data_IF_303625399224
#
_entry.id   IF_303625399224
#
_cell.length_a   1.000
_cell.length_b   1.000
_cell.length_c   1.000
_cell.angle_alpha   90.00
_cell.angle_beta   90.00
_cell.angle_gamma   90.00
#
_symmetry.space_group_name_H-M   'P 1'
#
loop_
_entity.id
_entity.type
_entity.pdbx_description
1 polymer ?
#
# COMPACT_ATOMS: atom_id res chain seq x y z
N UNK A 1 -16.87 -13.80 10.73
CA UNK A 1 -16.50 -12.44 10.31
C UNK A 1 -17.80 -11.22 9.92
N UNK A 2 -17.91 -10.60 10.91
CA UNK A 2 -19.22 -9.50 10.97
C UNK A 2 -18.63 -8.50 10.31
N UNK A 3 -19.22 -8.45 9.13
CA UNK A 3 -19.21 -7.46 8.00
C UNK A 3 -20.29 -5.81 8.98
N UNK A 4 -19.65 -5.14 9.19
CA UNK A 4 -20.01 -4.43 10.32
C UNK A 4 -20.36 -3.08 9.14
N UNK A 5 -21.32 -3.08 8.31
CA UNK A 5 -20.98 -2.02 6.79
C UNK A 5 -21.38 -0.35 7.16
N UNK A 6 -21.99 -0.35 8.49
CA UNK A 6 -21.54 0.88 9.00
C UNK A 6 -20.32 1.17 8.73
N UNK A 7 -19.51 0.86 9.29
CA UNK A 7 -18.36 1.71 9.19
C UNK A 7 -17.40 1.71 7.75
N UNK A 8 -17.96 1.31 6.79
CA UNK A 8 -17.76 1.49 5.61
C UNK A 8 -17.88 2.92 4.93
N UNK A 9 -19.06 3.68 5.37
CA UNK A 9 -19.18 5.23 4.79
C UNK A 9 -18.32 6.05 5.75
N UNK A 10 -17.14 6.51 4.99
CA UNK A 10 -16.72 7.97 5.96
C UNK A 10 -17.73 9.06 6.11
N UNK A 11 -17.38 9.51 7.27
CA UNK A 11 -18.20 11.09 7.88
C UNK A 11 -17.13 12.18 7.51
N UNK A 12 -18.08 13.01 6.65
CA UNK A 12 -17.46 14.22 6.37
C UNK A 12 -17.77 15.18 7.44
N UNK A 13 -16.56 16.10 7.70
CA UNK A 13 -16.58 17.66 8.52
C UNK A 13 -16.71 18.32 8.19
N UNK A 14 -17.77 19.28 8.30
CA UNK A 14 -17.88 20.89 7.91
C UNK A 14 -17.32 21.80 8.42
N UNK A 15 -16.60 22.47 8.23
CA UNK A 15 -16.12 23.69 8.87
C UNK A 15 -16.77 24.70 7.54
N UNK A 16 -17.48 26.23 8.86
CA UNK A 16 -18.57 27.11 7.63
C UNK A 16 -19.46 26.64 6.85
N UNK A 17 -20.19 25.58 6.20
CA UNK A 17 -20.87 24.57 5.67
C UNK A 17 -19.83 24.23 4.66
N UNK A 18 -18.67 24.48 5.07
CA UNK A 18 -18.15 23.49 3.37
C UNK A 18 -17.30 22.54 4.24
N UNK A 19 -16.87 21.41 3.54
CA UNK A 19 -16.24 20.09 3.95
C UNK A 19 -14.62 20.61 4.41
N UNK A 20 -14.39 20.06 4.87
CA UNK A 20 -12.98 19.93 5.65
C UNK A 20 -12.12 19.16 5.82
N UNK A 21 -12.51 17.44 6.34
CA UNK A 21 -12.15 16.82 7.18
C UNK A 21 -13.05 15.35 6.51
N UNK A 22 -12.43 14.64 7.06
CA UNK A 22 -12.99 13.55 6.70
C UNK A 22 -12.80 12.31 8.25
N UNK A 23 -13.44 11.20 8.74
CA UNK A 23 -13.37 10.44 9.44
C UNK A 23 -13.49 8.90 8.96
N UNK A 24 -12.58 8.32 9.07
CA UNK A 24 -12.40 7.01 8.39
C UNK A 24 -12.00 5.63 9.55
N UNK A 25 -12.31 4.98 9.56
CA UNK A 25 -12.01 3.52 9.86
C UNK A 25 -10.42 3.53 10.15
N UNK A 26 -9.97 3.66 11.12
CA UNK A 26 -8.13 3.37 10.59
C UNK A 26 -7.81 2.29 10.25
N UNK A 27 -8.44 1.23 9.69
CA UNK A 27 -7.84 0.04 8.92
C UNK A 27 -8.22 0.54 7.53
N UNK A 28 -8.87 1.13 6.98
CA UNK A 28 -9.48 1.35 5.62
C UNK A 28 -8.16 2.68 5.32
N UNK A 29 -8.00 3.53 6.31
CA UNK A 29 -6.97 4.16 5.72
C UNK A 29 -5.71 3.92 5.60
N UNK A 30 -5.08 2.79 6.52
CA UNK A 30 -3.89 1.64 6.12
C UNK A 30 -4.42 1.15 4.99
N UNK A 31 -5.37 0.82 4.42
CA UNK A 31 -5.33 -0.04 3.35
C UNK A 31 -5.51 1.07 2.10
N UNK A 32 -5.62 1.82 2.31
CA UNK A 32 -5.39 2.84 1.62
C UNK A 32 -3.99 3.32 0.79
N UNK A 33 -3.43 3.78 2.22
CA UNK A 33 -1.99 3.88 1.79
C UNK A 33 -1.38 2.98 0.90
N UNK A 34 -1.59 1.41 1.58
CA UNK A 34 -1.11 0.38 0.57
C UNK A 34 -1.14 -0.04 -0.48
N UNK A 35 -2.49 0.38 -1.05
CA UNK A 35 -3.11 0.45 -2.55
C UNK A 35 -2.19 1.74 -3.02
N UNK A 36 -1.85 2.99 -2.25
CA UNK A 36 -0.58 4.04 -3.05
C UNK A 36 0.62 3.58 -3.70
N UNK A 37 1.10 2.77 -2.42
CA UNK A 37 2.49 1.99 -2.60
C UNK A 37 2.30 1.34 -4.05
N UNK A 38 0.92 -0.06 -3.85
CA UNK A 38 0.90 -0.70 -4.98
C UNK A 38 1.06 -0.48 -5.70
N UNK A 39 0.32 1.16 -6.46
CA UNK A 39 0.68 1.89 -7.34
C UNK A 39 2.19 1.61 -7.89
N UNK A 40 2.57 2.30 -6.77
CA UNK A 40 4.10 2.42 -7.10
C UNK A 40 5.13 1.31 -7.66
N UNK A 41 4.80 0.33 -7.11
CA UNK A 41 5.43 -0.63 -7.08
C UNK A 41 5.19 -0.98 -8.60
N UNK A 42 3.85 -1.33 -8.90
CA UNK A 42 3.63 -1.61 -10.20
C UNK A 42 3.93 -0.57 -11.03
N UNK A 43 4.51 0.45 -11.01
CA UNK A 43 5.25 1.37 -11.97
C UNK A 43 6.58 0.70 -11.94
N UNK A 44 7.20 0.66 -10.79
CA UNK A 44 8.92 -0.14 -10.93
C UNK A 44 8.60 -1.37 -11.54
N UNK A 45 7.71 -2.33 -11.80
CA UNK A 45 7.96 -3.37 -12.27
C UNK A 45 7.56 -3.09 -13.51
N UNK A 46 6.56 -2.28 -14.42
CA UNK A 46 6.84 -2.06 -14.95
C UNK A 46 7.98 -1.31 -15.88
N UNK A 47 8.45 -0.37 -15.16
CA UNK A 47 9.89 0.06 -15.53
C UNK A 47 11.09 -1.19 -15.93
N UNK A 48 11.38 -1.96 -14.80
CA UNK A 48 12.43 -3.06 -14.68
C UNK A 48 12.24 -4.02 -16.14
N UNK A 49 10.63 -4.41 -16.37
CA UNK A 49 10.35 -5.47 -17.40
C UNK A 49 10.78 -5.03 -19.04
N UNK A 50 11.17 -3.74 -18.94
CA UNK A 50 11.67 -2.72 -20.13
C UNK A 50 12.58 -3.41 -20.73
N UNK A 51 13.41 -4.18 -19.96
CA UNK A 51 14.76 -5.20 -20.16
C UNK A 51 14.46 -6.78 -19.88
N UNK A 52 15.10 -7.20 -20.30
CA UNK A 52 15.53 -9.01 -19.57
C UNK A 52 15.91 -8.63 -18.18
N UNK A 53 15.17 -9.27 -17.71
CA UNK A 53 15.46 -9.28 -15.72
C UNK A 53 16.55 -10.43 -15.73
N UNK A 54 17.45 -10.53 -14.96
CA UNK A 54 18.26 -11.66 -14.43
C UNK A 54 18.19 -12.01 -12.55
N UNK A 55 17.24 -13.00 -12.44
CA UNK A 55 17.07 -13.68 -11.23
C UNK A 55 18.10 -13.82 -10.72
N UNK A 56 18.23 -14.21 -9.51
CA UNK A 56 19.14 -14.91 -8.81
C UNK A 56 18.57 -15.84 -8.10
N UNK A 57 18.88 -17.22 -7.61
CA UNK A 57 17.89 -18.22 -6.80
C UNK A 57 18.08 -18.15 -5.56
N UNK A 58 17.20 -18.13 -4.84
CA UNK A 58 17.27 -17.53 -3.18
C UNK A 58 18.18 -18.24 -2.50
N UNK A 59 18.67 -19.44 -2.83
CA UNK A 59 19.69 -20.01 -2.18
C UNK A 59 21.35 -19.49 -2.33
N UNK A 60 21.27 -18.89 -3.89
CA UNK A 60 22.50 -18.78 -4.06
C UNK A 60 22.93 -16.94 -3.29
N UNK A 61 21.82 -16.34 -3.31
CA UNK A 61 21.53 -14.97 -2.50
C UNK A 61 21.68 -15.19 -1.13
N UNK A 62 21.19 -16.41 -0.10
CA UNK A 62 21.43 -16.51 0.67
C UNK A 62 22.70 -16.84 1.45
N UNK A 63 23.85 -17.32 0.93
CA UNK A 63 24.92 -17.30 1.06
C UNK A 63 25.90 -16.15 0.88
N UNK A 64 25.54 -15.17 0.19
CA UNK A 64 25.96 -14.23 0.13
C UNK A 64 25.27 -13.07 1.07
N UNK A 65 24.03 -13.41 1.46
CA UNK A 65 23.45 -12.31 2.48
C UNK A 65 24.26 -12.58 3.64
N UNK A 66 24.92 -11.55 4.34
CA UNK A 66 25.42 -11.49 5.58
C UNK A 66 24.76 -10.07 6.19
N UNK A 67 23.62 -10.64 7.04
CA UNK A 67 23.23 -9.51 7.97
C UNK A 67 23.69 -9.19 9.57
N UNK A 68 24.42 -8.27 9.02
CA UNK A 68 25.49 -7.61 10.35
C UNK A 68 24.93 -6.61 10.95
N UNK A 69 23.55 -6.60 10.58
CA UNK A 69 22.75 -5.06 11.25
C UNK A 69 21.22 -5.69 11.66
#
# INVERSE_FOLDING_TARGET
>A
MRSNSKRDVPEIVLRQGKPSAVILDINQYQQMLEKIEDVEDLEMLKRMRTKPLKFKRLEDFLKEYNPDV
#
